data_IF_418151679856
#
_entry.id   IF_418151679856
#
_cell.length_a   1.000
_cell.length_b   1.000
_cell.length_c   1.000
_cell.angle_alpha   90.00
_cell.angle_beta   90.00
_cell.angle_gamma   90.00
#
_symmetry.space_group_name_H-M   'P 1'
#
loop_
_entity.id
_entity.type
_entity.pdbx_description
1 polymer ?
#
# COMPACT_ATOMS: atom_id res chain seq x y z
N UNK A 1 5.50 -8.49 -3.13
CA UNK A 1 5.86 -8.07 -1.18
C UNK A 1 5.31 -7.37 -0.76
N UNK A 2 5.45 -7.54 0.73
CA UNK A 2 4.00 -7.68 1.42
C UNK A 2 4.30 -5.71 2.57
N UNK A 3 3.27 -5.21 2.90
CA UNK A 3 3.80 -3.97 2.87
C UNK A 3 4.58 -3.57 4.18
N UNK A 4 4.89 -4.77 5.20
CA UNK A 4 5.80 -4.80 6.28
C UNK A 4 6.92 -4.71 5.88
N UNK A 5 7.10 -5.66 4.61
CA UNK A 5 8.58 -5.80 4.29
C UNK A 5 8.68 -4.59 3.44
N UNK A 6 8.31 -3.75 2.99
CA UNK A 6 8.19 -2.17 2.01
C UNK A 6 8.76 -1.28 3.24
N UNK A 7 7.98 -1.28 4.13
CA UNK A 7 8.37 -0.01 5.90
C UNK A 7 9.23 -0.58 5.81
N UNK A 8 9.50 -1.68 6.29
CA UNK A 8 11.32 -2.02 6.51
C UNK A 8 12.18 -1.52 5.38
N UNK A 9 11.92 -1.74 4.55
CA UNK A 9 12.91 -1.19 3.65
C UNK A 9 13.24 0.28 3.31
N UNK A 10 12.18 0.63 3.91
CA UNK A 10 12.04 2.33 3.50
C UNK A 10 12.61 2.85 4.46
N UNK A 11 12.92 2.20 5.90
CA UNK A 11 13.73 2.94 7.20
C UNK A 11 14.61 2.31 7.20
N UNK A 12 14.79 0.91 6.66
CA UNK A 12 16.64 0.57 6.59
C UNK A 12 16.93 -0.40 5.32
N UNK A 13 16.80 0.59 4.40
CA UNK A 13 17.62 -0.35 3.16
C UNK A 13 18.95 -0.92 3.35
N UNK A 14 18.94 -1.92 2.60
CA UNK A 14 20.59 -2.56 2.42
C UNK A 14 21.43 -2.31 2.41
N UNK A 15 22.53 -2.29 2.83
CA UNK A 15 23.54 -1.41 2.36
C UNK A 15 23.90 -2.00 0.55
N UNK A 16 24.51 -0.95 -0.07
CA UNK A 16 24.65 -1.34 -1.54
C UNK A 16 23.11 -1.28 -2.39
N UNK A 17 21.94 -0.94 -2.09
CA UNK A 17 20.72 -1.48 -2.98
C UNK A 17 19.97 -0.11 -2.23
N UNK A 18 21.02 0.57 -1.49
CA UNK A 18 19.11 2.40 -1.85
C UNK A 18 19.17 2.50 -2.77
N UNK A 19 19.78 3.30 -3.75
CA UNK A 19 19.20 3.94 -4.68
C UNK A 19 18.14 2.78 -5.65
N UNK A 20 18.87 1.88 -5.85
CA UNK A 20 17.55 0.79 -6.26
C UNK A 20 16.42 0.43 -5.61
N UNK A 21 16.49 0.74 -4.04
CA UNK A 21 14.92 0.65 -3.53
C UNK A 21 14.64 2.22 -4.00
N UNK A 22 14.82 3.07 -3.66
CA UNK A 22 14.79 4.63 -3.76
C UNK A 22 13.65 4.62 -5.20
N UNK A 23 14.42 3.93 -6.55
CA UNK A 23 14.12 4.28 -7.72
C UNK A 23 12.58 3.03 -7.70
N UNK A 24 12.64 2.52 -7.40
CA UNK A 24 12.10 1.35 -7.40
C UNK A 24 10.53 1.65 -6.87
N UNK A 25 10.61 2.58 -5.38
CA UNK A 25 9.93 2.81 -4.39
C UNK A 25 9.58 3.76 -4.86
N UNK A 26 10.08 4.96 -5.60
CA UNK A 26 9.35 5.98 -6.10
C UNK A 26 8.31 5.76 -7.34
N UNK A 27 8.39 5.28 -7.86
CA UNK A 27 7.78 4.64 -9.35
C UNK A 27 6.60 3.75 -8.79
N UNK A 28 6.99 2.81 -7.67
CA UNK A 28 5.36 2.04 -7.15
C UNK A 28 4.86 3.12 -6.15
N UNK A 29 5.04 3.57 -5.55
CA UNK A 29 4.13 4.22 -4.17
C UNK A 29 2.87 4.72 -4.51
N UNK A 30 2.73 5.30 -5.61
CA UNK A 30 1.22 5.70 -5.93
C UNK A 30 0.26 4.53 -5.82
N UNK A 31 1.14 3.75 -6.82
CA UNK A 31 -0.06 2.58 -7.38
C UNK A 31 -0.36 1.70 -6.22
N UNK A 32 1.18 1.51 -5.04
CA UNK A 32 0.72 0.87 -4.00
C UNK A 32 -0.46 1.50 -2.98
N UNK A 33 -0.28 2.86 -3.03
CA UNK A 33 -1.63 4.09 -2.07
C UNK A 33 -2.71 3.55 -2.36
N UNK A 34 -2.87 3.86 -3.87
CA UNK A 34 -3.60 3.82 -4.53
C UNK A 34 -4.63 2.25 -4.92
N UNK A 35 -3.89 1.05 -4.76
CA UNK A 35 -4.56 -0.09 -4.31
C UNK A 35 -4.97 0.01 -2.75
N UNK A 36 -3.87 0.08 -1.35
CA UNK A 36 -4.50 0.28 -0.50
C UNK A 36 -5.80 1.09 0.11
N UNK A 37 -6.08 2.00 -0.79
CA UNK A 37 -7.29 3.19 -0.91
C UNK A 37 -8.48 1.92 -1.09
N UNK A 38 -8.10 1.24 -2.07
CA UNK A 38 -8.97 0.38 -3.22
C UNK A 38 -9.59 -0.42 -2.62
N UNK A 39 -8.37 -0.67 -1.24
CA UNK A 39 -8.76 -2.27 -0.28
C UNK A 39 -9.66 -2.10 0.39
N UNK A 40 -9.48 -0.81 1.00
CA UNK A 40 -9.87 -0.08 2.44
C UNK A 40 -11.44 0.09 1.98
N UNK A 41 -11.65 0.56 0.57
CA UNK A 41 -12.97 0.62 0.03
C UNK A 41 -13.80 -1.03 -0.06
N UNK A 42 -13.45 -1.89 0.41
CA UNK A 42 -13.40 -3.30 0.03
C UNK A 42 -13.79 -3.75 -1.41
N UNK A 43 -12.45 -3.37 -2.08
CA UNK A 43 -12.30 -4.06 -3.21
C UNK A 43 -11.14 -5.41 -2.82
N UNK A 44 -11.63 -6.55 -3.91
CA UNK A 44 -11.58 -7.72 -3.62
C UNK A 44 -9.90 -8.06 -3.43
N UNK A 45 -9.24 -8.54 -2.89
CA UNK A 45 -7.46 -9.21 -2.30
C UNK A 45 -7.00 -10.07 -3.26
N UNK A 46 -7.93 -10.34 -4.73
CA UNK A 46 -7.08 -11.04 -5.19
C UNK A 46 -6.42 -10.41 -6.80
N UNK A 47 -4.88 -10.74 -6.65
CA UNK A 47 -4.52 -10.71 -8.02
C UNK A 47 -4.56 -11.94 -8.87
N UNK A 48 -5.54 -11.63 -9.68
CA UNK A 48 -5.78 -12.17 -11.58
C UNK A 48 -6.59 -13.31 -11.29
N UNK A 49 -7.41 -14.08 -10.58
CA UNK A 49 -8.24 -14.73 -10.36
C UNK A 49 -9.42 -14.03 -11.42
N UNK A 50 -9.69 -14.28 -12.30
CA UNK A 50 -11.13 -14.60 -13.36
C UNK A 50 -12.19 -13.85 -12.30
N UNK A 51 -13.17 -13.04 -12.58
CA UNK A 51 -14.33 -12.89 -11.87
C UNK A 51 -14.97 -14.23 -11.46
N UNK A 52 -15.42 -14.29 -10.45
CA UNK A 52 -16.12 -15.35 -10.22
C UNK A 52 -17.42 -15.30 -10.70
N UNK A 53 -18.22 -15.83 -11.48
CA UNK A 53 -19.38 -15.44 -12.13
C UNK A 53 -20.88 -15.84 -10.82
N UNK A 54 -20.33 -15.90 -10.07
CA UNK A 54 -21.38 -16.05 -8.97
C UNK A 54 -21.57 -14.73 -7.83
N UNK A 55 -22.18 -14.25 -7.67
CA UNK A 55 -22.85 -12.76 -6.85
C UNK A 55 -22.33 -13.30 -5.54
N UNK A 56 -21.60 -13.72 -4.68
CA UNK A 56 -21.03 -13.54 -3.36
C UNK A 56 -19.16 -13.20 -3.03
N UNK A 57 -19.23 -11.80 -3.44
CA UNK A 57 -17.97 -11.01 -3.41
C UNK A 57 -17.95 -10.81 -2.11
N UNK A 58 -17.34 -11.53 -1.20
CA UNK A 58 -16.88 -11.66 -0.01
C UNK A 58 -15.26 -10.59 -0.19
N UNK A 59 -15.90 -9.41 0.00
CA UNK A 59 -14.92 -8.26 0.02
C UNK A 59 -13.88 -8.20 1.27
N UNK A 60 -12.74 -7.96 1.65
CA UNK A 60 -12.02 -7.94 2.73
C UNK A 60 -12.04 -7.89 4.13
N UNK A 61 -11.77 -8.63 4.34
CA UNK A 61 -12.08 -9.00 5.98
C UNK A 61 -12.08 -7.83 6.54
N UNK A 62 -12.96 -7.15 8.07
CA UNK A 62 -12.88 -6.59 8.88
C UNK A 62 -11.61 -6.15 9.70
N UNK A 63 -10.93 -7.32 10.24
CA UNK A 63 -9.63 -7.53 10.56
C UNK A 63 -8.42 -7.09 9.63
N UNK A 64 -8.58 -7.26 8.46
CA UNK A 64 -7.79 -6.96 7.27
C UNK A 64 -7.64 -5.16 7.08
N UNK A 65 -9.06 -4.81 7.19
CA UNK A 65 -9.28 -3.18 7.00
C UNK A 65 -9.09 -2.86 8.28
N UNK A 66 -9.26 -3.04 9.42
CA UNK A 66 -8.45 -2.69 10.44
C UNK A 66 -6.96 -3.08 10.57
N UNK A 67 -6.32 -3.97 9.92
CA UNK A 67 -4.78 -4.00 9.91
C UNK A 67 -4.24 -2.73 9.14
N UNK A 68 -5.24 -2.15 7.88
CA UNK A 68 -4.88 -1.49 6.48
C UNK A 68 -4.76 -0.01 7.08
N UNK A 69 -5.63 0.22 7.83
CA UNK A 69 -6.06 1.96 8.75
C UNK A 69 -4.55 2.23 9.33
N UNK A 70 -4.18 0.89 10.38
CA UNK A 70 -2.53 0.88 11.21
C UNK A 70 -1.31 1.44 10.04
N UNK A 71 -1.40 0.49 8.97
CA UNK A 71 -0.78 0.36 8.19
C UNK A 71 -0.10 1.43 6.96
N UNK A 72 -1.51 2.17 6.47
CA UNK A 72 -1.44 2.71 5.44
C UNK A 72 -1.05 4.41 6.04
N UNK A 73 -1.02 5.10 7.01
CA UNK A 73 -0.31 6.71 7.78
C UNK A 73 0.55 5.77 7.78
N UNK A 74 1.81 5.32 8.32
CA UNK A 74 3.06 4.61 8.46
C UNK A 74 3.35 4.79 7.05
N UNK A 75 3.17 3.96 6.29
CA UNK A 75 3.38 3.92 4.54
C UNK A 75 3.66 5.23 4.07
N UNK A 76 2.47 6.59 3.64
CA UNK A 76 2.29 7.31 3.27
C UNK A 76 3.61 8.56 4.40
N UNK A 77 3.91 8.01 5.53
CA UNK A 77 5.00 9.28 5.72
C UNK A 77 6.40 8.56 5.92
N UNK A 78 6.11 7.18 5.21
CA UNK A 78 7.42 6.96 5.24
C UNK A 78 8.11 7.12 3.63
N UNK A 79 6.78 7.07 2.72
CA UNK A 79 7.15 7.58 1.26
C UNK A 79 7.40 9.23 1.05
N UNK A 80 6.64 9.76 2.32
CA UNK A 80 6.88 11.13 2.12
C UNK A 80 8.21 11.60 2.57
N UNK A 81 9.27 10.97 3.71
CA UNK A 81 10.22 11.19 4.34
C UNK A 81 11.55 10.81 2.99
N UNK A 82 10.98 10.14 2.39
CA UNK A 82 12.01 9.88 1.08
C UNK A 82 11.38 11.10 -0.23
N UNK A 83 10.77 11.87 0.07
CA UNK A 83 10.36 12.82 -0.89
C UNK A 83 9.66 12.40 -2.02
N UNK A 84 9.06 11.77 -1.80
CA UNK A 84 7.17 11.28 -2.50
C UNK A 84 6.23 12.10 -2.05
N UNK A 85 6.06 12.58 -3.38
CA UNK A 85 4.57 13.49 -3.65
C UNK A 85 3.28 12.69 -2.63
N UNK A 86 2.72 12.50 -1.68
CA UNK A 86 2.10 11.62 -1.36
C UNK A 86 0.64 12.70 -0.84
N UNK A 87 0.97 13.96 -1.21
CA UNK A 87 -0.36 14.83 -0.82
C UNK A 87 -1.42 14.44 -1.19
N UNK A 88 -2.10 13.45 -2.22
CA UNK A 88 -3.34 12.81 -2.87
C UNK A 88 -3.97 12.01 -1.38
N UNK A 89 -2.71 11.42 -0.79
CA UNK A 89 -3.49 10.45 0.46
C UNK A 89 -3.23 11.39 1.48
N UNK A 90 -2.77 12.18 1.90
CA UNK A 90 -2.33 13.26 3.39
C UNK A 90 -3.93 13.40 3.92
N UNK A 91 -4.95 13.53 2.93
CA UNK A 91 -6.08 13.89 3.88
C UNK A 91 -7.33 13.05 4.52
N UNK A 92 -7.81 13.73 5.40
CA UNK A 92 -8.79 13.05 6.45
C UNK A 92 -9.90 12.29 5.13
N UNK A 93 -9.90 10.93 4.84
CA UNK A 93 -11.37 10.78 3.83
C UNK A 93 -12.91 10.53 5.01
N UNK A 94 -13.15 11.29 4.94
CA UNK A 94 -14.84 11.30 5.52
C UNK A 94 -15.56 10.21 5.43
#
# INVERSE_FOLDING_TARGET
>A
MTWKSMLYLLRQPPKHFEELLEEHLKRKSLSILSAFEAYMKGAPVALGCSKPEHDDQKGSSTGFKIMLGKLFPKLVEAFSEKGIDCSPFNAPKE
#
